data_IF_003251835117
#
_entry.id   IF_003251835117
#
_cell.length_a   1.000
_cell.length_b   1.000
_cell.length_c   1.000
_cell.angle_alpha   90.00
_cell.angle_beta   90.00
_cell.angle_gamma   90.00
#
_symmetry.space_group_name_H-M   'P 1'
#
loop_
_entity.id
_entity.type
_entity.pdbx_description
1 polymer ?
#
# COMPACT_ATOMS: atom_id res chain seq x y z
N UNK A 1 14.13 22.94 15.31
CA UNK A 1 14.33 22.70 16.67
C UNK A 1 13.16 23.23 17.34
N UNK A 2 12.68 24.03 16.88
CA UNK A 2 11.28 25.02 17.25
C UNK A 2 10.09 24.07 16.64
N UNK A 3 10.52 23.31 15.82
CA UNK A 3 8.60 22.44 15.47
C UNK A 3 8.71 21.26 15.63
N UNK A 4 9.80 20.50 16.60
CA UNK A 4 9.12 19.63 17.63
C UNK A 4 8.67 19.53 18.87
N UNK A 5 8.85 21.07 19.28
CA UNK A 5 8.33 21.57 20.40
C UNK A 5 6.92 21.88 20.17
N UNK A 6 6.39 22.48 18.96
CA UNK A 6 4.72 22.75 18.67
C UNK A 6 4.16 21.71 18.29
N UNK A 7 4.52 20.20 18.00
CA UNK A 7 4.02 19.04 18.16
C UNK A 7 3.47 18.57 19.31
N UNK A 8 4.65 18.37 20.31
CA UNK A 8 4.59 18.22 21.37
C UNK A 8 3.48 19.04 22.53
N UNK A 9 3.44 20.47 22.00
CA UNK A 9 2.58 21.13 22.58
C UNK A 9 0.71 20.88 22.27
N UNK A 10 0.76 20.47 21.00
CA UNK A 10 -0.60 20.44 20.03
C UNK A 10 -0.79 19.27 20.64
N UNK A 11 -0.46 17.83 20.66
CA UNK A 11 -0.75 16.44 21.43
C UNK A 11 -0.84 17.00 22.66
N UNK A 12 -0.40 17.64 23.36
CA UNK A 12 -0.27 17.61 25.12
C UNK A 12 -1.82 18.55 25.08
N UNK A 13 -1.89 19.87 24.62
CA UNK A 13 -3.26 20.39 24.36
C UNK A 13 -4.22 19.66 24.34
N UNK A 14 -4.32 18.85 23.35
CA UNK A 14 -5.50 17.96 22.98
C UNK A 14 -6.24 16.78 24.12
N UNK A 15 -5.00 16.74 24.57
CA UNK A 15 -4.43 15.76 25.79
C UNK A 15 -4.99 16.08 27.15
N UNK A 16 -5.31 17.63 27.80
CA UNK A 16 -5.11 18.32 29.03
C UNK A 16 -6.81 18.47 29.00
N UNK A 17 -7.99 18.58 28.48
CA UNK A 17 -9.14 18.47 28.79
C UNK A 17 -9.73 17.43 29.17
N UNK A 18 -10.36 17.01 30.09
CA UNK A 18 -11.16 15.84 30.09
C UNK A 18 -11.89 15.88 29.16
N UNK A 19 -12.68 15.34 28.58
CA UNK A 19 -13.89 15.06 27.70
C UNK A 19 -15.09 15.92 28.16
N UNK A 20 -16.15 16.72 27.73
CA UNK A 20 -16.73 17.35 28.32
C UNK A 20 -17.99 15.62 28.56
N UNK A 21 -18.90 16.18 29.72
CA UNK A 21 -19.53 15.51 29.84
C UNK A 21 -20.65 14.70 29.00
N UNK A 22 -20.86 13.50 28.98
CA UNK A 22 -22.09 12.84 27.79
C UNK A 22 -23.55 14.25 27.47
N UNK A 23 -23.62 14.65 27.99
CA UNK A 23 -25.13 15.18 28.36
C UNK A 23 -25.69 16.34 27.09
N UNK A 24 -24.88 17.21 26.88
CA UNK A 24 -24.56 18.09 25.88
C UNK A 24 -23.98 18.57 24.51
N UNK A 25 -22.85 17.49 24.09
CA UNK A 25 -22.20 17.58 22.80
C UNK A 25 -23.55 17.42 21.79
N UNK A 26 -23.99 18.86 20.92
CA UNK A 26 -24.53 18.32 20.13
C UNK A 26 -23.50 17.54 18.56
N UNK A 27 -24.62 16.58 17.84
CA UNK A 27 -23.49 15.64 17.10
C UNK A 27 -22.90 16.86 16.15
N UNK A 28 -22.03 17.25 15.69
CA UNK A 28 -21.64 18.30 14.62
C UNK A 28 -21.69 18.00 13.56
N UNK A 29 -22.44 16.99 12.91
CA UNK A 29 -22.80 16.26 11.68
C UNK A 29 -24.70 16.60 11.85
N UNK A 30 -24.83 17.58 12.57
CA UNK A 30 -26.43 17.86 12.79
C UNK A 30 -26.22 19.34 13.15
N UNK A 31 -24.82 20.00 12.97
CA UNK A 31 -25.08 21.51 13.17
C UNK A 31 -24.73 21.91 11.82
N UNK A 32 -24.02 21.11 10.82
CA UNK A 32 -23.77 21.76 9.82
C UNK A 32 -24.91 21.63 8.91
N UNK A 33 -24.76 22.12 8.02
CA UNK A 33 -25.92 21.49 6.20
C UNK A 33 -24.92 20.29 6.15
N UNK A 34 -26.33 19.84 5.40
CA UNK A 34 -25.66 18.42 4.60
C UNK A 34 -24.76 18.98 3.29
N UNK A 35 -25.70 19.62 2.60
CA UNK A 35 -24.26 19.68 1.55
C UNK A 35 -22.76 20.40 1.04
N UNK A 36 -23.09 21.57 2.75
CA UNK A 36 -21.65 21.77 3.42
C UNK A 36 -20.87 20.52 3.74
N UNK A 37 -21.09 19.59 4.47
CA UNK A 37 -20.62 18.42 4.85
C UNK A 37 -20.17 17.17 4.39
N UNK A 38 -20.87 17.64 3.03
CA UNK A 38 -20.63 16.63 1.92
C UNK A 38 -19.55 16.76 0.96
N UNK A 39 -19.46 18.49 0.90
CA UNK A 39 -18.56 19.01 0.17
C UNK A 39 -17.29 18.90 0.36
N UNK A 40 -17.03 18.74 1.87
CA UNK A 40 -15.67 19.12 2.50
C UNK A 40 -15.56 17.78 2.61
N UNK A 41 -16.31 16.52 2.75
CA UNK A 41 -15.67 15.42 2.89
C UNK A 41 -15.44 14.29 1.69
N UNK A 42 -15.64 15.16 0.27
CA UNK A 42 -15.53 14.66 -1.19
C UNK A 42 -14.38 15.39 -1.40
N UNK A 43 -13.62 16.43 -0.96
CA UNK A 43 -12.53 17.41 -1.02
C UNK A 43 -11.18 16.59 -0.22
N UNK A 44 -11.84 15.85 0.62
CA UNK A 44 -10.94 15.34 1.36
C UNK A 44 -10.55 13.66 0.68
N UNK A 45 -11.83 13.30 0.69
CA UNK A 45 -11.80 11.95 0.16
C UNK A 45 -11.02 11.78 -1.69
N UNK A 46 -11.17 12.79 -2.34
CA UNK A 46 -10.55 13.37 -3.87
C UNK A 46 -8.73 13.03 -3.08
N UNK A 47 -8.74 14.10 -2.07
CA UNK A 47 -6.98 14.20 -1.99
C UNK A 47 -6.65 12.87 -1.26
N UNK A 48 -6.92 12.42 -0.31
CA UNK A 48 -6.61 11.64 0.10
C UNK A 48 -7.13 10.12 0.16
N UNK A 49 -8.21 9.64 0.00
CA UNK A 49 -8.50 8.58 -0.85
C UNK A 49 -8.12 8.14 -2.21
N UNK A 50 -8.25 9.22 -3.01
CA UNK A 50 -7.63 9.36 -4.69
C UNK A 50 -6.41 9.13 -4.42
N UNK A 51 -5.91 9.81 -3.95
CA UNK A 51 -3.78 9.58 -3.99
C UNK A 51 -3.79 8.02 -3.08
N UNK A 52 -4.38 7.48 -2.38
CA UNK A 52 -3.73 6.20 -2.01
C UNK A 52 -4.65 5.39 -2.99
N UNK A 53 -5.59 5.62 -3.60
CA UNK A 53 -6.04 4.31 -4.70
C UNK A 53 -4.82 4.43 -5.93
N UNK A 54 -4.26 5.56 -6.27
CA UNK A 54 -3.65 5.51 -7.10
C UNK A 54 -1.89 4.90 -6.66
N UNK A 55 -1.63 5.54 -5.74
CA UNK A 55 -0.26 4.21 -5.30
C UNK A 55 -0.56 3.11 -4.83
N UNK A 56 -1.85 2.27 -4.78
CA UNK A 56 -2.21 1.51 -4.42
C UNK A 56 -2.14 0.35 -5.79
N UNK A 57 -2.61 1.32 -6.81
CA UNK A 57 -3.19 0.74 -8.74
C UNK A 57 -1.16 -0.01 -8.48
N UNK A 58 -0.13 1.13 -8.32
CA UNK A 58 1.54 0.80 -9.02
C UNK A 58 1.58 -0.01 -7.99
N UNK A 59 1.14 -0.58 -6.89
CA UNK A 59 1.67 -1.16 -6.00
C UNK A 59 1.07 -2.58 -6.32
N UNK A 60 -0.05 -2.69 -6.60
CA UNK A 60 -0.55 -3.94 -7.46
C UNK A 60 0.01 -4.37 -8.49
N UNK A 61 0.05 -3.45 -9.79
CA UNK A 61 1.22 -3.96 -10.46
C UNK A 61 2.26 -4.16 -10.33
N UNK A 62 3.04 -3.79 -9.65
CA UNK A 62 4.80 -4.23 -9.40
C UNK A 62 4.16 -5.25 -8.67
N UNK A 63 3.47 -5.51 -7.76
CA UNK A 63 3.51 -7.12 -7.28
C UNK A 63 3.31 -8.02 -8.06
N UNK A 64 1.80 -7.78 -9.32
CA UNK A 64 1.97 -8.18 -10.69
C UNK A 64 3.06 -8.60 -11.40
N UNK A 65 4.00 -7.82 -11.43
CA UNK A 65 5.32 -7.66 -12.40
C UNK A 65 6.30 -9.01 -12.28
N UNK A 66 6.40 -9.70 -10.85
CA UNK A 66 7.25 -11.10 -10.93
C UNK A 66 6.57 -12.21 -11.89
N UNK A 67 5.10 -12.26 -11.59
CA UNK A 67 4.58 -13.16 -12.45
C UNK A 67 4.59 -12.93 -13.94
N UNK A 68 4.32 -11.55 -14.53
CA UNK A 68 4.43 -11.29 -15.56
C UNK A 68 5.99 -11.77 -16.32
N UNK A 69 7.09 -10.97 -15.31
CA UNK A 69 8.47 -11.19 -15.90
C UNK A 69 8.96 -12.42 -16.00
N UNK A 70 8.07 -13.54 -15.13
CA UNK A 70 8.40 -15.12 -15.64
C UNK A 70 8.46 -15.49 -16.55
N UNK A 71 7.12 -15.02 -17.69
CA UNK A 71 6.57 -15.60 -18.75
C UNK A 71 7.16 -14.31 -20.04
N UNK A 72 7.33 -13.37 -19.75
CA UNK A 72 7.71 -11.92 -21.34
C UNK A 72 8.72 -12.63 -21.63
N UNK A 73 8.55 -12.63 -22.76
CA UNK A 73 9.82 -12.84 -23.79
C UNK A 73 10.33 -14.10 -23.77
N UNK A 74 9.71 -15.15 -23.27
CA UNK A 74 10.34 -16.89 -22.84
C UNK A 74 10.47 -17.69 -24.20
N UNK A 75 9.94 -17.07 -24.94
CA UNK A 75 9.96 -17.89 -26.77
C UNK A 75 11.62 -17.43 -27.29
N UNK A 76 11.56 -15.75 -26.76
CA UNK A 76 12.90 -15.66 -26.92
C UNK A 76 14.20 -15.64 -26.20
N UNK A 77 13.92 -16.31 -25.41
CA UNK A 77 14.43 -16.29 -23.95
C UNK A 77 15.52 -15.67 -23.25
N UNK A 78 14.60 -14.40 -23.73
CA UNK A 78 14.97 -13.19 -22.62
C UNK A 78 14.31 -12.65 -21.22
N UNK A 79 13.27 -13.69 -21.10
CA UNK A 79 12.96 -13.32 -19.90
C UNK A 79 13.53 -13.65 -18.44
N UNK A 80 13.05 -13.27 -17.43
CA UNK A 80 13.96 -13.05 -16.32
C UNK A 80 14.86 -14.42 -15.84
N UNK A 81 13.64 -15.37 -15.59
CA UNK A 81 14.43 -16.86 -15.72
C UNK A 81 15.77 -17.22 -15.92
N UNK A 82 15.53 -16.99 -17.43
CA UNK A 82 16.91 -17.59 -18.20
C UNK A 82 18.00 -16.84 -18.43
N UNK A 83 17.86 -15.41 -18.16
CA UNK A 83 18.54 -14.38 -17.87
C UNK A 83 19.66 -14.37 -16.59
N UNK A 84 18.78 -14.42 -15.60
CA UNK A 84 19.55 -14.20 -14.24
C UNK A 84 20.07 -15.74 -13.84
N UNK A 85 19.82 -16.44 -14.83
CA UNK A 85 20.16 -18.11 -14.91
C UNK A 85 19.72 -18.83 -13.31
N UNK A 86 18.24 -18.70 -13.23
CA UNK A 86 17.80 -18.95 -11.85
C UNK A 86 17.08 -20.31 -12.18
N UNK A 87 17.54 -21.09 -11.41
CA UNK A 87 16.44 -22.37 -11.29
C UNK A 87 15.21 -22.39 -10.48
N UNK A 88 14.47 -23.19 -10.72
CA UNK A 88 12.93 -22.97 -9.86
C UNK A 88 12.90 -22.87 -8.15
N UNK A 89 13.90 -23.59 -7.62
CA UNK A 89 13.89 -23.28 -6.42
C UNK A 89 14.52 -21.66 -5.61
N UNK A 90 15.37 -21.38 -6.40
CA UNK A 90 16.01 -20.16 -6.76
C UNK A 90 14.89 -18.83 -7.25
N UNK A 91 14.06 -19.02 -7.72
CA UNK A 91 12.98 -18.29 -8.33
C UNK A 91 11.73 -18.23 -6.99
N UNK A 92 11.46 -19.79 -6.79
CA UNK A 92 10.31 -19.86 -5.20
C UNK A 92 10.86 -18.60 -4.23
N UNK A 93 12.79 -19.26 -3.57
CA UNK A 93 13.15 -17.82 -2.92
C UNK A 93 12.75 -16.22 -2.96
N UNK A 94 13.53 -16.27 -4.73
CA UNK A 94 12.56 -14.76 -4.63
C UNK A 94 11.52 -14.06 -4.43
N UNK A 95 10.23 -14.99 -4.58
CA UNK A 95 9.06 -14.72 -4.48
C UNK A 95 8.97 -14.77 -2.81
N UNK A 96 9.84 -15.85 -2.14
CA UNK A 96 9.53 -15.71 -0.53
C UNK A 96 10.29 -14.81 0.26
N UNK A 97 11.27 -14.26 0.03
CA UNK A 97 11.72 -13.43 0.97
C UNK A 97 10.89 -12.49 1.33
N UNK A 98 10.39 -11.70 -0.22
CA UNK A 98 10.02 -10.41 0.30
C UNK A 98 8.60 -10.81 1.02
N UNK A 99 7.94 -11.65 1.18
CA UNK A 99 7.20 -12.43 2.31
C UNK A 99 7.40 -12.26 3.96
N UNK A 100 8.47 -12.75 3.54
CA UNK A 100 9.71 -13.22 5.07
C UNK A 100 9.88 -11.55 5.48
N UNK A 101 10.61 -10.50 4.39
CA UNK A 101 10.88 -9.29 4.97
C UNK A 101 9.65 -8.48 5.12
N UNK A 102 8.60 -8.70 4.52
CA UNK A 102 6.94 -8.02 5.34
C UNK A 102 6.72 -8.33 6.08
N UNK A 103 6.24 -9.50 6.51
CA UNK A 103 6.16 -9.83 8.20
C UNK A 103 7.26 -9.40 9.45
N UNK A 104 8.78 -9.55 8.82
CA UNK A 104 9.41 -8.98 10.28
C UNK A 104 9.00 -7.41 10.19
N UNK A 105 8.81 -7.04 8.99
CA UNK A 105 9.24 -5.04 9.28
C UNK A 105 7.98 -4.66 8.98
N UNK A 106 6.87 -5.39 9.33
CA UNK A 106 5.46 -4.18 9.20
C UNK A 106 5.15 -4.10 10.69
N UNK A 107 5.27 -4.91 11.90
CA UNK A 107 5.52 -4.33 13.18
C UNK A 107 6.37 -3.45 13.72
N UNK A 108 7.67 -3.18 12.99
CA UNK A 108 8.48 -1.66 13.45
C UNK A 108 7.95 -0.60 12.45
N UNK A 109 7.44 -0.65 11.57
CA UNK A 109 6.94 0.36 10.83
C UNK A 109 6.00 0.49 11.31
N UNK A 110 5.09 0.21 11.64
CA UNK A 110 3.74 0.40 12.61
C UNK A 110 3.85 1.17 13.99
N UNK A 111 5.60 0.67 14.58
CA UNK A 111 5.98 1.89 15.66
C UNK A 111 6.00 3.08 15.15
N UNK A 112 7.03 2.82 14.27
CA UNK A 112 8.05 4.09 13.59
C UNK A 112 6.95 5.57 13.20
N UNK A 113 5.81 5.00 12.41
CA UNK A 113 4.33 5.39 12.23
C UNK A 113 4.32 6.42 13.12
N UNK A 114 4.05 6.05 14.22
CA UNK A 114 3.59 7.03 15.54
C UNK A 114 4.56 8.21 16.07
N UNK A 115 5.61 7.82 15.45
CA UNK A 115 6.72 9.10 15.77
C UNK A 115 7.26 9.99 14.71
N UNK A 116 6.35 9.56 13.85
CA UNK A 116 6.69 10.62 12.35
C UNK A 116 5.24 10.91 11.70
N UNK A 117 5.26 12.12 10.79
CA UNK A 117 4.37 12.88 10.59
C UNK A 117 3.93 12.00 9.06
N UNK A 118 2.58 12.07 9.05
CA UNK A 118 1.74 10.72 8.24
C UNK A 118 2.58 11.03 6.60
N UNK A 119 2.30 12.16 6.07
CA UNK A 119 2.73 12.44 4.73
C UNK A 119 4.40 12.47 4.22
N UNK A 120 4.97 12.85 5.41
CA UNK A 120 6.27 12.35 5.48
C UNK A 120 6.97 10.83 5.63
N UNK A 121 6.48 10.01 6.67
CA UNK A 121 6.22 8.45 6.31
C UNK A 121 6.06 7.86 5.32
N UNK A 122 4.79 8.56 4.44
CA UNK A 122 4.64 8.01 3.38
C UNK A 122 5.02 7.84 2.46
N UNK A 123 5.93 9.05 1.90
CA UNK A 123 7.21 9.71 1.41
C UNK A 123 8.30 8.95 1.80
N UNK A 124 8.82 8.15 2.34
CA UNK A 124 10.01 7.51 2.87
C UNK A 124 9.38 6.41 1.84
N UNK A 125 7.98 6.13 2.64
CA UNK A 125 8.11 4.45 2.23
C UNK A 125 8.03 4.30 0.91
N UNK A 126 7.21 5.09 0.07
CA UNK A 126 6.93 4.98 -1.71
C UNK A 126 8.13 5.60 -2.06
N UNK A 127 8.83 6.28 -1.42
CA UNK A 127 10.41 6.67 -2.21
C UNK A 127 10.87 5.26 -1.98
N UNK A 128 11.20 4.72 -0.90
CA UNK A 128 12.30 3.78 -0.75
C UNK A 128 11.56 2.41 -1.50
N UNK A 129 10.33 1.76 -1.58
CA UNK A 129 9.82 1.14 -2.19
C UNK A 129 10.34 1.57 -4.16
N UNK A 130 9.42 2.53 -4.64
CA UNK A 130 10.30 3.12 -5.64
C UNK A 130 11.44 2.76 -6.13
N UNK A 131 12.38 3.29 -5.26
CA UNK A 131 13.51 2.88 -5.72
C UNK A 131 14.34 1.31 -5.87
N UNK A 132 13.33 0.53 -4.36
CA UNK A 132 13.71 -0.60 -5.03
C UNK A 132 13.36 -1.53 -6.22
N UNK A 133 12.34 -1.23 -6.67
CA UNK A 133 11.15 -1.76 -7.84
C UNK A 133 12.51 -0.94 -8.87
N UNK A 134 12.46 -0.33 -9.22
CA UNK A 134 13.39 0.35 -10.58
C UNK A 134 14.95 -0.17 -10.45
N UNK A 135 15.48 -0.80 -9.29
CA UNK A 135 16.83 -1.22 -8.98
C UNK A 135 16.69 -2.84 -9.88
N UNK A 136 15.22 -3.59 -9.27
CA UNK A 136 15.26 -4.56 -9.73
C UNK A 136 15.47 -4.61 -11.66
N UNK A 137 15.71 -3.73 -12.53
CA UNK A 137 16.06 -3.38 -13.32
C UNK A 137 17.60 -3.84 -14.14
N UNK A 138 18.19 -3.47 -12.90
CA UNK A 138 19.82 -3.64 -12.78
C UNK A 138 20.38 -4.73 -12.53
N UNK A 139 19.45 -5.53 -11.69
CA UNK A 139 19.74 -6.84 -11.23
C UNK A 139 20.91 -8.09 -12.66
N UNK A 140 21.77 -8.92 -11.70
CA UNK A 140 22.39 -9.55 -12.96
C UNK A 140 22.61 -10.75 -12.13
N UNK A 141 21.64 -11.25 -11.09
CA UNK A 141 21.21 -12.88 -10.92
C UNK A 141 21.06 -13.05 -9.23
N UNK A 142 21.02 -14.00 -8.51
CA UNK A 142 20.04 -14.30 -7.60
C UNK A 142 20.29 -13.73 -6.26
N UNK A 143 21.64 -13.62 -6.09
CA UNK A 143 21.81 -13.11 -4.70
C UNK A 143 21.48 -11.28 -4.88
N UNK A 144 21.48 -10.05 -6.12
CA UNK A 144 21.29 -9.09 -6.50
C UNK A 144 19.63 -9.03 -6.24
N UNK A 145 19.10 -9.99 -6.78
CA UNK A 145 17.62 -10.20 -6.87
C UNK A 145 17.09 -10.26 -5.42
N UNK A 146 17.76 -11.43 -4.62
CA UNK A 146 17.26 -11.28 -3.38
C UNK A 146 17.43 -10.32 -2.13
N UNK A 147 18.13 -9.36 -2.49
CA UNK A 147 18.99 -8.44 -1.89
C UNK A 147 17.59 -7.41 -1.64
N UNK A 148 17.13 -7.31 -3.46
CA UNK A 148 15.98 -6.56 -4.16
C UNK A 148 14.88 -6.62 -3.43
N UNK A 149 14.13 -7.82 -3.22
CA UNK A 149 13.59 -8.40 -2.95
C UNK A 149 12.91 -8.18 -1.66
N UNK A 150 13.92 -8.21 -0.83
CA UNK A 150 14.21 -8.21 1.06
C UNK A 150 13.83 -6.97 1.08
N UNK A 151 14.63 -6.17 0.42
CA UNK A 151 14.35 -4.23 0.31
C UNK A 151 13.18 -3.79 0.02
N UNK A 152 12.54 -4.05 -0.84
CA UNK A 152 10.89 -4.22 -1.20
C UNK A 152 10.11 -4.51 -0.33
N UNK A 153 9.90 -5.67 0.33
CA UNK A 153 9.14 -6.12 1.48
C UNK A 153 9.29 -5.65 2.79
N UNK A 154 10.51 -5.12 2.74
CA UNK A 154 10.72 -3.94 4.00
C UNK A 154 10.14 -2.71 3.68
N UNK A 155 10.36 -2.01 2.84
CA UNK A 155 9.85 -0.82 2.46
C UNK A 155 7.97 -0.71 2.16
N UNK A 156 7.57 -1.72 1.62
CA UNK A 156 6.25 -2.28 1.42
C UNK A 156 5.50 -2.47 2.43
N UNK A 157 6.25 -2.81 3.66
CA UNK A 157 5.57 -3.45 5.04
C UNK A 157 4.62 -2.41 5.81
N UNK A 158 4.93 -1.07 5.62
CA UNK A 158 4.50 -0.13 6.31
C UNK A 158 4.01 0.81 5.69
N UNK A 159 3.22 0.31 4.24
CA UNK A 159 2.64 1.32 4.22
C UNK A 159 0.59 0.78 4.02
N UNK A 160 0.41 0.04 4.37
CA UNK A 160 -1.13 -0.08 4.68
C UNK A 160 -1.70 0.65 6.00
N UNK A 161 -0.61 -0.12 7.07
CA UNK A 161 -1.01 0.38 8.21
C UNK A 161 -0.49 1.46 8.40
N UNK A 162 0.30 2.31 7.30
CA UNK A 162 -0.36 3.76 7.71
C UNK A 162 -1.38 4.22 6.73
N UNK A 163 -1.37 3.95 5.92
CA UNK A 163 -2.75 4.56 4.97
C UNK A 163 -3.63 4.44 6.22
N UNK A 164 -4.12 3.23 6.66
CA UNK A 164 -5.58 3.10 7.69
C UNK A 164 -5.29 3.92 8.72
N UNK A 165 -4.10 4.40 9.71
CA UNK A 165 -3.77 5.08 10.93
C UNK A 165 -4.17 6.62 10.26
N UNK A 166 -2.93 6.83 8.83
CA UNK A 166 -3.33 8.34 8.72
C UNK A 166 -5.42 8.46 8.10
N UNK A 167 -5.80 7.65 7.95
CA UNK A 167 -7.22 7.64 7.52
C UNK A 167 -8.05 7.91 8.61
N UNK A 168 -7.81 7.36 10.08
CA UNK A 168 -8.48 7.30 11.82
C UNK A 168 -7.82 8.90 11.68
N UNK A 169 -7.21 9.67 11.15
CA UNK A 169 -7.07 11.13 11.66
C UNK A 169 -8.55 12.29 11.00
N UNK A 170 -9.31 11.39 9.82
CA UNK A 170 -9.90 12.13 8.61
C UNK A 170 -11.51 11.54 8.98
N UNK A 171 -11.45 10.44 9.27
CA UNK A 171 -12.62 9.79 9.41
C UNK A 171 -13.20 8.89 10.25
N UNK A 172 -14.68 9.27 10.42
CA UNK A 172 -15.42 8.44 11.44
C UNK A 172 -15.35 7.01 11.26
N UNK A 173 -14.69 6.09 12.19
CA UNK A 173 -14.57 4.44 12.30
C UNK A 173 -15.61 3.94 11.72
N UNK A 174 -16.98 4.50 11.54
CA UNK A 174 -17.99 3.69 10.74
C UNK A 174 -18.06 4.36 8.89
N UNK A 175 -17.22 5.17 8.39
CA UNK A 175 -16.82 5.63 7.43
C UNK A 175 -16.01 5.27 6.61
N UNK A 176 -14.87 4.67 7.19
CA UNK A 176 -13.45 3.82 7.07
C UNK A 176 -13.50 3.01 6.50
N UNK A 177 -14.51 2.07 6.11
CA UNK A 177 -14.74 0.76 5.61
C UNK A 177 -14.81 0.67 4.04
N UNK A 178 -16.08 1.63 3.83
CA UNK A 178 -16.03 1.71 2.68
C UNK A 178 -15.37 2.46 1.58
N UNK A 179 -14.33 3.68 2.28
CA UNK A 179 -13.06 4.24 1.58
C UNK A 179 -12.34 3.13 1.22
N UNK A 180 -11.78 2.12 2.83
CA UNK A 180 -10.73 1.21 2.67
C UNK A 180 -11.68 0.08 1.41
N UNK A 181 -12.18 -0.76 1.53
CA UNK A 181 -13.07 -1.14 0.14
C UNK A 181 -12.67 -0.43 -1.03
N UNK A 182 -12.87 0.67 -1.28
CA UNK A 182 -12.88 1.57 -2.66
C UNK A 182 -11.72 1.45 -3.16
N UNK A 183 -10.41 1.95 -1.98
CA UNK A 183 -9.35 1.90 -3.05
C UNK A 183 -8.66 0.77 -3.11
N UNK A 184 -8.97 -0.33 -2.11
CA UNK A 184 -8.25 -1.51 -2.08
C UNK A 184 -9.26 -2.81 -3.86
N UNK A 185 -10.22 -1.75 -3.61
CA UNK A 185 -10.93 -2.62 -4.88
C UNK A 185 -10.39 -1.99 -6.54
N UNK A 186 -10.38 -1.16 -6.26
CA UNK A 186 -9.74 0.32 -7.65
C UNK A 186 -7.88 -0.49 -7.69
N UNK A 187 -7.47 -0.70 -6.53
CA UNK A 187 -6.24 -1.55 -6.97
C UNK A 187 -6.15 -3.67 -7.16
N UNK A 188 -7.06 -3.75 -6.74
CA UNK A 188 -7.16 -5.28 -7.41
C UNK A 188 -7.45 -5.15 -8.84
N UNK A 189 -8.61 -4.45 -9.35
CA UNK A 189 -8.72 -3.81 -10.58
C UNK A 189 -7.61 -3.73 -11.77
N UNK A 190 -6.50 -3.21 -10.34
CA UNK A 190 -5.32 -2.68 -11.45
C UNK A 190 -4.57 -3.93 -12.19
N UNK A 191 -4.44 -4.84 -10.84
CA UNK A 191 -3.98 -6.55 -11.69
C UNK A 191 -4.41 -6.86 -13.06
N UNK A 192 -5.34 -6.57 -13.40
CA UNK A 192 -5.74 -6.92 -14.75
C UNK A 192 -5.05 -5.99 -15.88
N UNK A 193 -4.81 -4.59 -15.32
CA UNK A 193 -4.18 -3.73 -16.22
C UNK A 193 -2.55 -4.18 -16.27
N UNK A 194 -1.79 -5.03 -15.52
CA UNK A 194 -0.78 -5.02 -15.42
C UNK A 194 -0.30 -6.06 -16.42
N UNK A 195 -1.18 -7.20 -16.54
CA UNK A 195 -1.35 -7.88 -17.99
C UNK A 195 -1.06 -7.10 -19.09
N UNK A 196 -1.92 -6.27 -19.56
CA UNK A 196 -1.62 -5.49 -20.42
C UNK A 196 -0.28 -4.53 -20.73
N UNK A 197 -0.12 -4.01 -19.84
CA UNK A 197 1.31 -3.29 -19.52
C UNK A 197 2.44 -4.39 -20.07
N UNK A 198 2.70 -5.27 -19.21
CA UNK A 198 3.44 -6.35 -19.71
C UNK A 198 3.58 -7.41 -21.03
N UNK A 199 2.29 -7.21 -21.84
CA UNK A 199 1.98 -7.39 -23.40
C UNK A 199 3.03 -6.74 -23.90
N UNK A 200 2.31 -5.07 -23.28
CA UNK A 200 2.59 -3.79 -24.27
C UNK A 200 4.64 -3.64 -24.16
N UNK A 201 4.64 -3.62 -23.14
CA UNK A 201 6.17 -3.54 -22.30
C UNK A 201 7.12 -4.69 -23.39
N UNK A 202 6.35 -5.54 -23.70
CA UNK A 202 7.26 -7.05 -24.27
C UNK A 202 8.19 -6.47 -25.68
N UNK A 203 6.81 -5.68 -26.20
CA UNK A 203 7.67 -5.38 -27.85
C UNK A 203 9.02 -4.42 -27.30
N UNK A 204 9.10 -3.82 -26.39
CA UNK A 204 10.07 -3.00 -26.06
C UNK A 204 11.60 -4.38 -25.50
N UNK A 205 11.46 -5.15 -25.81
CA UNK A 205 12.50 -5.78 -25.78
C UNK A 205 13.75 -6.13 -26.94
N UNK A 206 14.99 -5.65 -26.53
CA UNK A 206 16.43 -5.58 -27.32
C UNK A 206 16.29 -3.70 -26.96
N UNK A 207 15.22 -2.72 -26.65
CA UNK A 207 15.41 -1.53 -26.92
C UNK A 207 16.59 -1.16 -26.21
N UNK A 208 17.59 -0.32 -25.91
CA UNK A 208 18.60 0.28 -25.71
C UNK A 208 19.25 -0.82 -24.77
N UNK A 209 19.46 -1.69 -25.35
CA UNK A 209 20.54 -3.37 -24.27
C UNK A 209 19.61 -3.74 -23.54
N UNK A 210 18.40 -3.27 -23.61
CA UNK A 210 17.34 -3.71 -21.89
C UNK A 210 16.67 -5.22 -22.56
N UNK A 211 16.77 -6.10 -22.03
CA UNK A 211 15.60 -7.10 -22.11
C UNK A 211 14.03 -6.66 -21.58
N UNK A 212 13.04 -6.79 -21.79
CA UNK A 212 11.77 -6.30 -21.97
C UNK A 212 11.45 -6.42 -20.56
N UNK A 213 11.69 -7.51 -19.57
CA UNK A 213 11.44 -7.49 -18.28
C UNK A 213 12.58 -6.59 -17.35
N UNK A 214 13.06 -6.05 -18.25
CA UNK A 214 14.13 -4.75 -16.87
C UNK A 214 13.15 -3.56 -17.75
N UNK A 215 12.67 -3.39 -18.75
CA UNK A 215 11.49 -2.15 -18.93
C UNK A 215 10.61 -2.17 -17.73
N UNK A 216 9.55 -3.25 -17.88
CA UNK A 216 8.71 -3.20 -17.33
C UNK A 216 9.03 -3.09 -15.82
N UNK A 217 10.16 -3.46 -14.85
CA UNK A 217 10.33 -2.92 -13.74
C UNK A 217 10.59 -1.54 -13.65
N UNK A 218 11.57 -0.83 -14.92
CA UNK A 218 11.62 0.52 -14.86
C UNK A 218 10.48 1.54 -14.98
N UNK A 219 9.65 1.62 -15.98
CA UNK A 219 8.49 2.06 -16.21
C UNK A 219 7.48 2.14 -15.44
N UNK A 220 8.03 0.80 -14.11
CA UNK A 220 6.42 0.72 -13.10
C UNK A 220 7.10 1.65 -12.10
N UNK A 221 8.44 1.13 -11.72
CA UNK A 221 9.27 1.90 -10.39
C UNK A 221 9.03 3.50 -10.58
N UNK A 222 9.43 3.98 -11.39
CA UNK A 222 9.79 5.51 -11.79
C UNK A 222 8.85 6.19 -11.18
N UNK A 223 7.58 5.65 -11.55
CA UNK A 223 6.28 6.82 -11.01
C UNK A 223 5.73 6.30 -9.34
N UNK A 224 6.18 5.51 -9.19
CA UNK A 224 6.15 5.46 -7.28
C UNK A 224 6.99 6.80 -7.01
N UNK A 225 8.14 6.62 -7.41
CA UNK A 225 9.09 7.87 -7.40
C UNK A 225 8.60 8.94 -7.33
N UNK A 226 7.94 9.21 -8.41
CA UNK A 226 7.21 10.90 -8.73
C UNK A 226 5.83 11.08 -7.77
N UNK A 227 5.36 9.42 -7.52
CA UNK A 227 4.14 9.79 -6.36
C UNK A 227 5.13 9.85 -4.65
N UNK A 228 5.44 9.71 -4.42
CA UNK A 228 6.44 10.16 -3.22
C UNK A 228 6.83 11.43 -3.18
N UNK A 229 7.13 12.12 -4.36
CA UNK A 229 7.86 13.65 -4.20
C UNK A 229 6.04 14.20 -4.27
N UNK A 230 5.18 13.96 -4.47
CA UNK A 230 3.42 13.98 -4.74
C UNK A 230 3.08 13.98 -2.99
N UNK A 231 3.31 12.87 -2.75
CA UNK A 231 3.22 12.48 -0.78
C UNK A 231 3.58 13.77 -0.06
N UNK A 232 4.93 13.85 -0.64
CA UNK A 232 5.75 14.77 0.36
C UNK A 232 4.99 16.70 0.50
N UNK A 233 4.78 16.64 -0.77
CA UNK A 233 4.04 18.35 -0.73
C UNK A 233 2.76 18.54 -1.17
N UNK A 234 1.73 16.93 -1.09
CA UNK A 234 0.23 17.40 -1.43
C UNK A 234 -0.35 16.59 -0.18
N UNK A 235 0.01 15.72 0.35
CA UNK A 235 -0.79 14.97 1.14
C UNK A 235 -1.00 16.21 2.21
N UNK A 236 -1.84 15.98 2.98
CA UNK A 236 -2.34 17.10 4.26
C UNK A 236 -2.06 15.68 4.87
N UNK A 237 -1.25 16.33 6.63
CA UNK A 237 -0.77 15.58 7.60
C UNK A 237 -1.88 15.40 8.44
N UNK A 238 -2.81 16.37 9.18
CA UNK A 238 -3.58 16.32 9.39
C UNK A 238 -5.10 17.63 9.07
N UNK A 239 -5.85 17.21 9.84
CA UNK A 239 -7.16 18.21 9.16
C UNK A 239 -6.79 20.10 9.83
N UNK A 240 -6.02 20.01 11.14
CA UNK A 240 -5.14 21.53 11.46
C UNK A 240 -4.88 22.04 10.05
N UNK A 241 -3.65 21.57 10.04
CA UNK A 241 -2.66 22.18 9.09
C UNK A 241 -2.87 21.81 7.28
N UNK A 242 -3.74 21.34 7.43
CA UNK A 242 -4.49 21.35 5.93
C UNK A 242 -4.75 22.58 5.24
N UNK A 243 -4.18 22.57 4.23
CA UNK A 243 -4.38 24.01 3.07
C UNK A 243 -5.03 23.74 2.10
N UNK A 244 -5.54 22.42 1.89
CA UNK A 244 -7.22 22.67 1.03
C UNK A 244 -8.00 23.10 1.80
N UNK A 245 -8.31 22.82 2.94
CA UNK A 245 -9.23 23.39 4.01
C UNK A 245 -9.89 24.77 4.15
N UNK A 246 -10.87 25.12 3.98
CA UNK A 246 -11.01 26.58 4.73
C UNK A 246 -10.91 26.51 6.45
N UNK A 247 -10.96 27.54 6.95
CA UNK A 247 -11.46 27.92 8.36
C UNK A 247 -12.89 27.21 9.26
N UNK A 248 -13.80 27.05 8.68
CA UNK A 248 -14.98 26.95 8.89
C UNK A 248 -14.80 24.81 8.49
N UNK A 249 -13.79 24.36 7.26
CA UNK A 249 -13.83 23.12 7.16
C UNK A 249 -13.01 22.62 7.97
N UNK A 250 -12.00 23.27 8.52
CA UNK A 250 -10.85 22.75 9.79
C UNK A 250 -11.89 22.68 11.09
N UNK A 251 -12.55 23.49 11.14
CA UNK A 251 -13.69 23.23 12.45
C UNK A 251 -14.56 22.02 12.81
N UNK A 252 -14.99 22.14 11.40
CA UNK A 252 -15.86 21.11 11.39
C UNK A 252 -15.09 19.70 11.73
N UNK A 253 -14.22 19.32 10.80
CA UNK A 253 -13.03 18.13 10.96
C UNK A 253 -12.78 17.68 12.45
N UNK A 254 -12.16 18.85 13.30
CA UNK A 254 -11.75 18.70 14.22
C UNK A 254 -13.10 18.14 15.38
N UNK A 255 -14.07 19.51 15.64
CA UNK A 255 -15.53 18.97 16.17
C UNK A 255 -15.98 17.39 16.51
N UNK A 256 -15.98 17.07 14.72
CA UNK A 256 -16.71 16.02 14.44
C UNK A 256 -15.43 14.67 14.98
N UNK A 257 -14.26 14.90 14.63
CA UNK A 257 -12.54 14.11 15.16
C UNK A 257 -12.45 13.70 16.80
N UNK A 258 -13.02 14.58 17.64
CA UNK A 258 -12.87 14.60 18.87
C UNK A 258 -12.70 13.75 19.69
N UNK A 259 -14.22 12.91 19.41
CA UNK A 259 -14.93 11.91 20.37
C UNK A 259 -14.64 10.82 19.67
N UNK A 260 -13.63 10.44 18.61
CA UNK A 260 -13.28 9.36 17.68
C UNK A 260 -11.90 9.00 17.34
N UNK A 261 -11.20 10.39 17.30
CA UNK A 261 -10.15 10.33 16.86
C UNK A 261 -8.90 9.55 18.11
N UNK A 262 -7.92 8.32 17.83
CA UNK A 262 -7.40 7.62 18.97
C UNK A 262 -6.33 8.74 19.88
N UNK A 263 -6.48 8.79 20.91
CA UNK A 263 -5.81 9.50 21.91
C UNK A 263 -4.17 8.91 21.68
N UNK A 264 -3.38 9.97 20.93
CA UNK A 264 -2.20 10.18 20.79
C UNK A 264 -1.55 9.75 22.23
N UNK A 265 -1.96 9.45 23.00
CA UNK A 265 -1.46 8.71 24.35
C UNK A 265 -1.55 6.93 24.32
N UNK A 266 -1.31 5.99 22.88
CA UNK A 266 -0.84 5.23 23.22
C UNK A 266 -0.32 4.97 24.18
N UNK A 267 -0.59 4.26 25.38
CA UNK A 267 0.40 3.41 26.68
C UNK A 267 1.57 2.91 26.35
N UNK A 268 2.53 3.24 26.54
CA UNK A 268 3.48 2.34 26.52
C UNK A 268 3.37 0.46 26.15
N UNK A 269 3.88 -0.13 25.47
CA UNK A 269 3.85 -1.01 24.99
C UNK A 269 3.93 -1.83 26.54
N UNK A 270 3.04 -2.15 26.69
CA UNK A 270 2.51 -3.62 28.11
C UNK A 270 2.33 -4.95 27.52
N UNK A 271 3.03 -5.54 28.12
CA UNK A 271 3.17 -7.19 28.28
C UNK A 271 2.00 -7.50 28.64
N UNK A 272 0.93 -6.72 29.61
CA UNK A 272 -0.45 -7.26 29.66
C UNK A 272 -1.18 -6.89 28.53
N UNK A 273 -1.44 -6.25 27.63
CA UNK A 273 -2.41 -5.75 26.81
C UNK A 273 -1.84 -6.98 26.14
N UNK A 274 -0.62 -7.41 25.60
CA UNK A 274 -0.10 -8.40 24.37
C UNK A 274 -0.85 -9.92 24.83
N UNK A 275 -0.44 -10.38 26.18
CA UNK A 275 -1.08 -11.10 26.30
C UNK A 275 -2.52 -11.48 26.76
N UNK A 276 -3.33 -10.35 26.84
CA UNK A 276 -4.73 -10.34 26.68
C UNK A 276 -5.18 -10.57 25.31
N UNK A 277 -4.17 -9.90 24.71
CA UNK A 277 -4.66 -10.17 23.09
C UNK A 277 -4.70 -11.28 22.45
N UNK A 278 -3.25 -12.19 22.80
CA UNK A 278 -2.93 -13.99 22.66
C UNK A 278 -4.26 -14.50 23.42
N UNK A 279 -5.15 -13.98 24.44
CA UNK A 279 -5.76 -14.82 25.24
C UNK A 279 -6.72 -15.01 24.32
N UNK A 280 -7.10 -13.90 23.39
CA UNK A 280 -8.97 -13.38 22.75
C UNK A 280 -8.38 -14.85 21.36
N UNK A 281 -9.78 -15.69 21.50
CA UNK A 281 -9.73 -16.70 20.42
C UNK A 281 -9.97 -16.12 19.30
N UNK A 282 -10.67 -14.78 18.89
CA UNK A 282 -10.89 -13.74 17.63
C UNK A 282 -9.73 -14.14 17.07
N UNK A 283 -8.21 -13.64 17.58
CA UNK A 283 -7.71 -13.72 16.76
C UNK A 283 -7.12 -14.70 16.06
N UNK A 284 -6.92 -15.91 16.43
CA UNK A 284 -6.50 -17.41 16.08
C UNK A 284 -7.91 -17.59 15.25
N UNK A 285 -9.00 -16.96 15.00
CA UNK A 285 -10.01 -17.57 14.16
C UNK A 285 -9.70 -16.92 13.05
N UNK A 286 -9.72 -15.08 12.72
CA UNK A 286 -8.53 -14.48 11.73
C UNK A 286 -7.69 -15.30 11.64
N UNK A 287 -6.80 -15.11 12.14
CA UNK A 287 -5.58 -16.05 12.03
C UNK A 287 -5.31 -16.72 10.87
N UNK A 288 -6.30 -18.01 11.31
CA UNK A 288 -6.40 -19.10 10.27
C UNK A 288 -7.44 -18.73 9.50
N UNK A 289 -8.34 -18.53 9.22
CA UNK A 289 -9.35 -17.45 7.78
C UNK A 289 -7.82 -16.97 7.10
N UNK A 290 -6.81 -16.18 7.52
CA UNK A 290 -6.07 -15.04 6.63
C UNK A 290 -5.54 -16.02 5.86
N UNK A 291 -4.83 -17.73 6.91
CA UNK A 291 -4.13 -18.13 6.08
C UNK A 291 -4.46 -18.92 5.17
N UNK A 292 -5.37 -19.42 5.27
CA UNK A 292 -6.68 -20.49 4.12
C UNK A 292 -6.76 -19.52 3.22
N UNK A 293 -7.29 -18.16 2.91
CA UNK A 293 -7.22 -17.17 1.89
C UNK A 293 -6.13 -17.19 1.30
N UNK A 294 -4.86 -16.64 2.00
CA UNK A 294 -3.68 -16.34 1.46
C UNK A 294 -2.92 -17.44 0.61
N UNK A 295 -2.78 -18.84 0.97
CA UNK A 295 -2.48 -20.19 0.56
C UNK A 295 -3.62 -19.92 -0.73
N UNK A 296 -4.64 -19.88 -0.77
CA UNK A 296 -5.39 -20.19 -2.22
C UNK A 296 -5.36 -19.31 -3.19
N UNK A 297 -5.90 -17.79 -2.67
CA UNK A 297 -5.05 -16.00 -3.41
C UNK A 297 -3.92 -16.44 -4.14
N UNK A 298 -2.97 -16.27 -3.28
CA UNK A 298 -1.41 -16.01 -3.61
C UNK A 298 -0.86 -17.15 -4.50
N UNK A 299 -0.70 -18.55 -4.21
CA UNK A 299 -0.60 -19.29 -4.53
C UNK A 299 -0.79 -19.22 -6.34
N UNK A 300 -2.24 -19.12 -6.53
CA UNK A 300 -2.81 -18.93 -7.73
C UNK A 300 -2.98 -17.48 -8.60
N UNK A 301 -2.48 -16.71 -8.08
CA UNK A 301 -1.89 -15.16 -8.40
C UNK A 301 -0.28 -15.32 -9.53
N UNK A 302 0.32 -15.90 -8.54
CA UNK A 302 1.73 -16.05 -8.95
C UNK A 302 1.98 -16.91 -9.75
N UNK A 303 0.95 -18.59 -10.26
CA UNK A 303 1.34 -19.21 -11.11
C UNK A 303 0.65 -19.31 -12.45
N UNK A 304 -0.58 -18.42 -11.85
CA UNK A 304 -1.46 -18.70 -13.26
C UNK A 304 -1.17 -17.96 -14.49
N UNK A 305 -0.29 -16.92 -14.79
CA UNK A 305 0.42 -16.84 -16.00
C UNK A 305 1.21 -18.09 -16.86
N UNK A 306 1.65 -18.67 -15.52
CA UNK A 306 2.93 -19.83 -15.75
C UNK A 306 1.45 -21.15 -16.52
N UNK A 307 0.59 -21.34 -15.54
CA UNK A 307 -0.16 -22.74 -15.97
C UNK A 307 -1.37 -22.38 -17.18
N UNK A 308 -1.31 -20.94 -17.35
CA UNK A 308 -2.09 -20.86 -18.67
C UNK A 308 -1.01 -20.69 -19.52
N UNK A 309 0.12 -20.73 -20.02
CA UNK A 309 0.92 -20.93 -20.60
C UNK A 309 1.46 -22.17 -21.01
N UNK A 310 1.62 -23.16 -19.97
CA UNK A 310 1.61 -24.22 -20.48
C UNK A 310 0.94 -24.98 -20.79
N UNK A 311 -0.95 -25.15 -20.52
CA UNK A 311 -1.90 -25.28 -21.04
C UNK A 311 -2.21 -25.64 -22.61
N UNK A 312 -1.19 -25.01 -23.28
CA UNK A 312 -0.69 -24.40 -24.44
C UNK A 312 -1.72 -23.82 -24.88
N UNK A 313 -2.86 -22.86 -24.80
CA UNK A 313 -3.73 -22.31 -25.36
C UNK A 313 -3.29 -21.04 -26.14
N UNK A 314 -2.01 -20.86 -25.82
CA UNK A 314 -1.46 -19.70 -26.73
C UNK A 314 -0.03 -19.24 -26.63
N UNK A 315 0.38 -18.01 -27.68
CA UNK A 315 1.63 -17.58 -27.36
C UNK A 315 1.71 -16.92 -25.91
N UNK A 316 3.11 -15.94 -25.29
CA UNK A 316 2.82 -15.93 -24.21
C UNK A 316 2.36 -14.54 -23.66
N UNK A 317 2.47 -13.65 -25.20
CA UNK A 317 1.27 -12.47 -25.39
C UNK A 317 0.43 -12.75 -24.93
N UNK A 318 -0.61 -13.52 -25.38
CA UNK A 318 -2.14 -14.06 -25.18
C UNK A 318 -2.45 -15.09 -23.50
N UNK A 319 -1.51 -15.32 -23.07
CA UNK A 319 -1.13 -15.94 -21.27
C UNK A 319 -1.57 -14.68 -20.44
N UNK A 320 -0.79 -13.35 -20.73
CA UNK A 320 -1.16 -12.19 -20.41
C UNK A 320 -2.12 -11.24 -20.69
N UNK A 321 -2.98 -11.78 -21.66
CA UNK A 321 -4.20 -10.90 -21.78
C UNK A 321 -5.31 -11.60 -21.19
N UNK A 322 -4.83 -13.37 -21.33
CA UNK A 322 -6.20 -14.01 -20.67
C UNK A 322 -6.30 -13.81 -18.78
N UNK A 323 -5.06 -13.36 -18.32
CA UNK A 323 -4.83 -13.11 -16.79
C UNK A 323 -6.09 -11.71 -16.35
N UNK A 324 -6.28 -11.26 -17.67
CA UNK A 324 -7.74 -10.30 -17.53
C UNK A 324 -9.01 -10.56 -16.58
N UNK A 325 -9.14 -11.68 -17.78
CA UNK A 325 -10.57 -12.96 -17.72
C UNK A 325 -10.54 -13.16 -15.89
N UNK A 326 -9.05 -13.87 -15.11
CA UNK A 326 -9.37 -14.68 -14.02
C UNK A 326 -9.51 -13.43 -13.05
N UNK A 327 -9.01 -12.06 -13.17
CA UNK A 327 -9.04 -11.03 -11.93
C UNK A 327 -10.17 -10.53 -12.18
N UNK A 328 -10.93 -10.48 -13.31
CA UNK A 328 -12.47 -10.18 -13.49
C UNK A 328 -13.53 -10.66 -12.64
N UNK A 329 -13.22 -11.63 -11.77
CA UNK A 329 -14.32 -12.92 -11.80
C UNK A 329 -14.06 -13.11 -10.26
N UNK A 330 -13.60 -12.35 -9.48
CA UNK A 330 -13.01 -12.24 -8.48
C UNK A 330 -13.78 -10.89 -7.68
#
# INVERSE_FOLDING_TARGET
MDDEKNIGTVLTTYAASPPPSDENMVDPDTEYDEAFRKKAIRKVDFWLVGFYSLVYIFRVIDSSNYSNAAIINLENGTNIKKQLHLNPSQWAWTLSIFSYSYLIFEPSNTLLLKKFRPARWMFVLILAWGICATSVSAVQGFRGMMCVRFAIGMAEAGFFPAVLFHMAFWYKPSEMPSRIAFFYSVGQLSSALSGLLAYAIGFMDGLGHLAGWRWLFLLEGLPAIILSVVALFGLPDYPETARMLTQEEKTFFLQRLATTTPSGKTGNWDFKTLRVLFADPTVYTFSIYWLAHGIGGFGIAYALPTVIYQLGFTTTSLSQLMNIVSYGVR
#
